data_IF_485642547129
#
_entry.id   IF_485642547129
#
_cell.length_a   1.000
_cell.length_b   1.000
_cell.length_c   1.000
_cell.angle_alpha   90.00
_cell.angle_beta   90.00
_cell.angle_gamma   90.00
#
_symmetry.space_group_name_H-M   'P 1'
#
loop_
_entity.id
_entity.type
_entity.pdbx_description
1 polymer ?
#
# COMPACT_ATOMS: atom_id res chain seq x y z
N UNK A 1 -57.89 14.86 -16.30
CA UNK A 1 -56.56 15.26 -15.23
C UNK A 1 -55.62 13.93 -15.63
N UNK A 2 -54.22 14.15 -16.08
CA UNK A 2 -53.26 13.17 -16.19
C UNK A 2 -52.71 13.64 -15.13
N UNK A 3 -52.23 12.86 -14.29
CA UNK A 3 -51.54 12.47 -13.02
C UNK A 3 -49.99 12.11 -13.57
N UNK A 4 -49.19 13.37 -13.98
CA UNK A 4 -47.77 13.02 -14.13
C UNK A 4 -47.09 12.10 -12.98
N UNK A 5 -47.17 10.98 -13.58
CA UNK A 5 -45.98 10.23 -12.69
C UNK A 5 -44.57 10.62 -12.88
N UNK A 6 -44.06 11.29 -11.81
CA UNK A 6 -43.08 11.83 -11.26
C UNK A 6 -42.41 10.59 -11.05
N UNK A 7 -41.34 10.11 -12.27
CA UNK A 7 -40.45 9.11 -11.88
C UNK A 7 -39.60 9.24 -10.60
N UNK A 8 -39.43 7.83 -9.55
CA UNK A 8 -38.44 8.28 -9.01
C UNK A 8 -37.13 8.54 -9.52
N UNK A 9 -36.66 8.92 -8.76
CA UNK A 9 -34.79 9.40 -9.16
C UNK A 9 -34.20 8.00 -9.03
N UNK A 10 -33.68 7.16 -9.91
CA UNK A 10 -33.12 6.05 -9.94
C UNK A 10 -32.00 6.25 -8.98
N UNK A 11 -32.25 5.76 -7.61
CA UNK A 11 -31.36 5.78 -6.80
C UNK A 11 -30.21 5.27 -7.35
N UNK A 12 -28.96 5.92 -7.79
CA UNK A 12 -27.65 5.44 -8.35
C UNK A 12 -27.05 5.20 -6.89
N UNK A 13 -27.15 3.82 -6.10
CA UNK A 13 -26.15 3.96 -5.14
C UNK A 13 -24.49 4.38 -5.36
N UNK A 14 -24.16 5.26 -4.66
CA UNK A 14 -22.90 5.98 -5.15
C UNK A 14 -22.47 4.66 -5.30
N UNK A 15 -20.96 4.43 -6.20
CA UNK A 15 -19.88 3.95 -6.52
C UNK A 15 -19.28 4.15 -5.53
N UNK A 16 -18.59 4.69 -4.68
CA UNK A 16 -17.74 5.08 -3.75
C UNK A 16 -18.84 3.91 -2.48
N UNK A 17 -19.54 3.16 -2.32
CA UNK A 17 -19.93 2.23 -1.83
C UNK A 17 -19.24 1.15 -1.76
N UNK A 18 -18.93 0.92 -3.16
CA UNK A 18 -18.50 -0.71 -3.17
C UNK A 18 -16.70 -0.55 -3.07
N UNK A 19 -15.86 0.38 -3.48
CA UNK A 19 -14.53 1.18 -3.11
C UNK A 19 -14.49 0.63 -1.68
N UNK A 20 -15.53 1.32 -1.03
CA UNK A 20 -15.07 1.81 0.55
C UNK A 20 -15.80 0.91 1.91
N UNK A 21 -15.90 -0.36 0.97
CA UNK A 21 -16.52 -1.32 1.79
C UNK A 21 -15.85 -1.68 3.33
N UNK A 22 -16.43 -3.14 4.19
CA UNK A 22 -15.78 -3.22 5.40
C UNK A 22 -14.78 -3.69 5.86
N UNK A 23 -14.12 -4.36 4.59
CA UNK A 23 -12.99 -5.02 4.69
C UNK A 23 -11.73 -3.81 4.41
N UNK A 24 -11.79 -2.89 3.49
CA UNK A 24 -10.75 -1.46 3.36
C UNK A 24 -11.41 -0.72 4.95
N UNK A 25 -12.64 -0.48 5.26
CA UNK A 25 -12.59 0.26 6.34
C UNK A 25 -12.26 -0.66 7.78
N UNK A 26 -11.85 -1.92 7.67
CA UNK A 26 -11.79 -2.34 8.85
C UNK A 26 -10.39 -2.75 8.59
N UNK A 27 -9.33 -3.12 7.77
CA UNK A 27 -8.12 -2.45 7.54
C UNK A 27 -7.20 -0.75 8.02
N UNK A 28 -8.04 0.05 7.44
CA UNK A 28 -7.70 1.45 7.72
C UNK A 28 -8.01 1.64 9.24
N UNK A 29 -8.86 1.03 10.24
CA UNK A 29 -8.76 1.37 11.41
C UNK A 29 -7.77 0.49 12.30
N UNK A 30 -6.90 -0.52 11.68
CA UNK A 30 -5.78 -1.34 12.61
C UNK A 30 -4.53 -1.38 11.87
N UNK A 31 -3.95 -0.23 11.44
CA UNK A 31 -2.64 0.21 11.02
C UNK A 31 -1.79 -0.66 11.52
N UNK A 32 -0.54 -1.84 11.56
CA UNK A 32 0.58 -2.49 12.19
C UNK A 32 1.64 -1.07 11.96
N UNK A 33 2.38 -1.62 12.65
CA UNK A 33 3.53 -0.76 13.21
C UNK A 33 3.85 1.12 12.49
N UNK A 34 2.36 1.57 13.06
CA UNK A 34 2.30 2.97 13.05
C UNK A 34 2.63 3.92 14.24
N UNK A 35 4.08 3.94 13.71
CA UNK A 35 4.95 4.60 14.62
C UNK A 35 6.33 4.82 14.20
N UNK A 36 7.12 5.46 13.97
CA UNK A 36 8.34 5.73 13.59
C UNK A 36 9.56 4.88 14.30
N UNK A 37 10.14 4.21 13.74
CA UNK A 37 11.47 3.98 13.98
C UNK A 37 12.56 5.33 14.77
N UNK A 38 13.60 4.56 15.95
CA UNK A 38 14.24 5.84 16.33
C UNK A 38 15.43 5.75 15.61
N UNK A 39 16.08 4.55 15.08
CA UNK A 39 16.99 4.48 14.24
C UNK A 39 17.23 3.75 13.00
N UNK A 40 16.28 4.01 11.49
CA UNK A 40 16.16 3.65 10.96
C UNK A 40 17.33 3.15 9.97
N UNK A 41 17.82 2.22 9.23
CA UNK A 41 18.34 2.14 8.12
C UNK A 41 18.32 2.87 7.35
N UNK A 42 17.33 2.93 6.60
CA UNK A 42 16.49 4.34 5.31
C UNK A 42 15.01 4.39 6.27
N UNK A 43 14.95 5.75 5.41
CA UNK A 43 13.47 6.01 5.71
C UNK A 43 13.05 6.83 4.71
N UNK A 44 11.42 6.39 3.91
CA UNK A 44 11.21 7.02 2.80
C UNK A 44 9.76 8.02 3.28
N UNK A 45 9.97 9.11 2.75
CA UNK A 45 8.31 9.72 2.15
C UNK A 45 7.54 10.02 1.23
N UNK A 46 6.57 8.98 0.63
CA UNK A 46 5.81 9.54 -0.81
C UNK A 46 4.80 10.18 -0.10
N UNK A 47 4.29 11.38 -1.18
CA UNK A 47 3.08 12.19 -1.07
C UNK A 47 1.94 11.73 -2.49
N UNK A 48 0.94 11.89 -2.46
CA UNK A 48 0.09 11.90 -4.02
C UNK A 48 -0.07 13.28 -4.12
N UNK A 49 0.52 13.84 -5.48
CA UNK A 49 -0.45 14.67 -5.79
C UNK A 49 -1.39 15.70 -6.19
N UNK A 50 -2.52 14.39 -5.62
CA UNK A 50 -3.72 14.35 -6.43
C UNK A 50 -4.19 14.73 -4.93
N UNK A 51 -4.21 13.38 -4.18
CA UNK A 51 -5.35 13.81 -2.72
C UNK A 51 -4.29 14.15 -1.65
N UNK A 52 -3.11 14.78 -1.67
CA UNK A 52 -2.49 15.00 -0.54
C UNK A 52 -1.96 13.98 0.82
N UNK A 53 -2.18 12.54 0.47
CA UNK A 53 -1.81 11.82 0.96
C UNK A 53 -0.24 11.93 1.22
N UNK A 54 0.39 11.22 2.23
CA UNK A 54 1.19 11.29 2.99
C UNK A 54 1.80 10.04 3.92
N UNK A 55 2.61 9.00 3.04
CA UNK A 55 3.21 7.76 4.07
C UNK A 55 4.81 7.82 4.16
N UNK A 56 5.35 7.54 5.40
CA UNK A 56 6.50 8.09 5.88
C UNK A 56 6.95 6.07 6.21
N UNK A 57 7.60 5.26 5.79
CA UNK A 57 7.95 4.06 5.71
C UNK A 57 9.71 4.44 6.37
N UNK A 58 10.17 3.75 7.42
CA UNK A 58 10.79 3.23 8.28
C UNK A 58 11.41 1.69 7.91
N UNK A 59 12.58 1.35 7.54
CA UNK A 59 13.16 0.14 7.49
C UNK A 59 14.17 -0.43 8.30
N UNK A 60 14.28 -1.61 9.26
CA UNK A 60 15.75 -2.16 9.39
C UNK A 60 16.07 -3.46 8.72
N UNK A 61 16.78 -3.69 7.66
CA UNK A 61 17.38 -5.42 7.66
C UNK A 61 17.64 -6.00 8.28
N UNK A 62 17.55 -7.26 8.97
CA UNK A 62 18.59 -8.37 9.06
C UNK A 62 19.50 -8.62 8.30
N UNK A 63 20.20 -9.29 9.13
CA UNK A 63 21.37 -9.86 8.32
C UNK A 63 21.40 -10.85 7.01
N UNK A 64 20.46 -11.07 6.87
CA UNK A 64 19.69 -11.91 5.53
C UNK A 64 18.89 -10.80 4.38
N UNK A 65 19.10 -9.77 5.23
CA UNK A 65 18.31 -8.33 3.89
C UNK A 65 16.96 -8.76 4.03
N UNK A 66 16.33 -9.27 5.05
CA UNK A 66 15.02 -9.03 5.27
C UNK A 66 14.34 -7.95 6.38
N UNK A 67 13.20 -7.93 6.04
CA UNK A 67 12.99 -6.45 6.83
C UNK A 67 12.99 -7.27 8.46
N UNK A 68 13.85 -6.82 9.58
CA UNK A 68 13.63 -7.00 10.93
C UNK A 68 12.80 -6.25 12.00
N UNK A 69 12.91 -4.61 11.20
CA UNK A 69 11.80 -3.86 11.72
C UNK A 69 11.44 -2.73 10.96
N UNK A 70 10.08 -2.43 11.23
CA UNK A 70 9.57 -1.59 10.00
C UNK A 70 8.43 -0.07 11.08
N UNK A 71 8.97 0.68 10.88
CA UNK A 71 7.60 1.87 10.92
C UNK A 71 7.65 2.42 10.08
N UNK A 72 5.86 2.99 10.27
CA UNK A 72 4.98 3.70 9.03
C UNK A 72 4.63 4.97 10.35
N UNK A 73 4.75 5.79 9.70
CA UNK A 73 3.32 7.10 9.54
C UNK A 73 2.57 7.54 8.39
N UNK A 74 1.52 7.70 8.69
CA UNK A 74 -0.03 7.22 7.14
C UNK A 74 -0.85 8.31 7.80
N UNK A 75 -0.54 8.99 6.71
CA UNK A 75 -2.15 10.18 6.76
C UNK A 75 -2.29 10.32 5.18
N UNK A 76 -4.03 9.71 5.07
CA UNK A 76 -4.35 9.29 3.81
C UNK A 76 -5.31 8.87 3.92
N UNK A 77 -5.92 8.87 2.96
CA UNK A 77 -7.64 8.38 2.75
C UNK A 77 -8.18 6.56 2.90
N UNK A 78 -8.76 6.26 3.41
CA UNK A 78 -9.08 5.22 3.96
C UNK A 78 -8.57 3.90 2.91
N UNK A 79 -8.32 3.71 1.83
CA UNK A 79 -7.62 3.50 0.70
C UNK A 79 -6.13 3.05 0.53
N UNK A 80 -5.67 4.49 1.13
CA UNK A 80 -3.98 4.27 1.36
C UNK A 80 -3.84 4.05 2.61
N UNK A 81 -4.88 3.88 4.04
CA UNK A 81 -4.40 3.38 5.01
C UNK A 81 -4.87 1.96 5.34
N UNK A 82 -5.69 1.23 4.34
CA UNK A 82 -5.88 -0.35 3.97
C UNK A 82 -4.63 -0.63 3.09
N UNK A 83 -4.15 0.47 2.46
CA UNK A 83 -2.64 -0.13 1.59
C UNK A 83 -1.67 -0.47 2.74
N UNK A 84 -1.48 0.57 3.62
CA UNK A 84 -0.15 0.91 4.82
C UNK A 84 -0.29 -0.06 5.48
N UNK A 85 -1.47 -1.07 6.10
CA UNK A 85 -2.48 -2.07 6.93
C UNK A 85 -1.54 -3.35 5.86
N UNK A 86 -2.59 -4.04 4.51
CA UNK A 86 -1.80 -4.93 4.22
C UNK A 86 -0.34 -4.68 4.13
N UNK A 87 0.59 -3.38 3.58
CA UNK A 87 2.21 -3.59 3.51
C UNK A 87 2.89 -3.91 4.72
N UNK A 88 2.33 -3.37 6.15
CA UNK A 88 2.94 -3.77 6.97
C UNK A 88 2.86 -5.17 7.82
N UNK A 89 1.23 -5.41 7.67
CA UNK A 89 1.23 -6.71 8.52
C UNK A 89 1.91 -7.96 7.67
N UNK A 90 2.42 -8.20 6.45
CA UNK A 90 3.32 -8.98 5.71
C UNK A 90 4.73 -8.66 5.61
N UNK A 91 5.27 -7.15 5.85
CA UNK A 91 6.31 -6.73 5.37
C UNK A 91 7.55 -7.74 6.07
N UNK A 92 7.53 -7.39 7.51
CA UNK A 92 8.56 -8.19 8.24
C UNK A 92 8.69 -9.73 7.77
N UNK A 93 10.27 -10.08 7.79
CA UNK A 93 10.58 -10.99 7.01
C UNK A 93 11.00 -11.35 5.99
N UNK A 94 10.46 -10.08 4.91
CA UNK A 94 10.59 -10.32 3.52
C UNK A 94 11.65 -9.42 3.28
N UNK A 95 12.37 -9.98 1.51
CA UNK A 95 13.63 -9.30 1.12
C UNK A 95 12.99 -8.11 0.11
N UNK A 96 13.67 -6.95 0.10
CA UNK A 96 13.42 -5.81 -0.66
C UNK A 96 12.88 -6.17 -2.10
N UNK A 97 13.27 -7.26 -2.63
CA UNK A 97 12.59 -7.64 -3.98
C UNK A 97 11.25 -8.09 -3.66
N UNK A 98 10.54 -8.92 -2.63
CA UNK A 98 9.52 -9.03 -2.43
C UNK A 98 8.30 -7.89 -2.43
N UNK A 99 9.26 -6.74 -1.71
CA UNK A 99 8.21 -5.62 -1.47
C UNK A 99 8.17 -4.63 -2.83
N UNK A 100 9.67 -4.85 -3.54
CA UNK A 100 9.39 -4.17 -5.17
C UNK A 100 8.26 -5.50 -6.09
N UNK A 101 8.43 -6.73 -6.10
CA UNK A 101 7.04 -7.12 -6.58
C UNK A 101 6.00 -6.75 -6.02
N UNK A 102 5.61 -6.85 -4.56
CA UNK A 102 4.00 -6.20 -4.42
C UNK A 102 3.30 -4.86 -5.10
N UNK A 103 4.57 -4.22 -5.21
CA UNK A 103 4.32 -2.40 -5.69
C UNK A 103 4.24 -2.74 -6.85
N UNK A 104 5.16 -3.64 -8.03
CA UNK A 104 4.74 -3.71 -9.12
C UNK A 104 3.35 -4.42 -9.43
N UNK A 105 2.90 -5.59 -8.52
CA UNK A 105 2.06 -6.08 -9.14
C UNK A 105 0.51 -5.54 -8.54
N UNK A 106 0.38 -4.53 -7.57
CA UNK A 106 -0.48 -3.78 -7.44
C UNK A 106 -1.00 -2.72 -8.21
N UNK A 107 0.49 -1.83 -8.62
CA UNK A 107 0.39 -1.14 -9.68
C UNK A 107 -0.42 -1.71 -11.16
N UNK A 108 0.42 -2.77 -11.17
CA UNK A 108 -0.35 -3.56 -12.65
C UNK A 108 -1.95 -4.19 -12.49
N UNK A 109 -2.23 -4.44 -11.06
CA UNK A 109 -3.81 -4.38 -11.16
C UNK A 109 -4.57 -3.33 -10.75
N UNK A 110 -3.85 -2.33 -10.48
CA UNK A 110 -4.64 -0.85 -10.43
C UNK A 110 -4.60 -0.32 -12.16
N UNK A 111 -3.70 -0.23 -13.31
CA UNK A 111 -3.41 0.21 -14.28
C UNK A 111 -3.81 -0.91 -15.00
N UNK A 112 -4.40 -1.70 -14.94
CA UNK A 112 -5.51 -3.06 -15.59
C UNK A 112 -4.54 -3.59 -16.46
N UNK A 113 -3.24 -3.61 -16.52
CA UNK A 113 -1.86 -4.80 -17.44
C UNK A 113 -1.97 -5.81 -16.85
N UNK A 114 -2.25 -6.58 -15.11
CA UNK A 114 -2.31 -7.49 -14.72
C UNK A 114 -3.90 -7.92 -13.81
N UNK A 115 -3.98 -8.94 -14.29
CA UNK A 115 -5.27 -9.77 -13.84
C UNK A 115 -4.85 -10.21 -11.92
N UNK A 116 -3.83 -10.72 -11.73
CA UNK A 116 -3.64 -11.44 -10.69
C UNK A 116 -2.58 -10.55 -9.84
N UNK A 117 -2.75 -10.73 -8.56
CA UNK A 117 -2.29 -9.46 -7.79
C UNK A 117 -0.93 -10.01 -7.03
N UNK A 118 -0.50 -11.25 -7.71
CA UNK A 118 0.68 -11.53 -7.02
C UNK A 118 0.76 -12.45 -5.40
N UNK A 119 1.37 -12.71 -5.13
CA UNK A 119 1.71 -13.49 -3.82
C UNK A 119 1.79 -12.79 -2.15
N UNK A 120 1.27 -11.63 -2.33
CA UNK A 120 1.65 -10.26 -1.30
C UNK A 120 -0.43 -10.50 -0.77
N UNK A 121 0.15 -11.03 0.57
CA UNK A 121 -1.96 -10.77 0.79
C UNK A 121 -2.69 -9.72 0.53
N UNK A 122 -3.98 -10.09 0.58
CA UNK A 122 -5.37 -8.82 0.68
C UNK A 122 -4.69 -8.13 -1.20
N UNK A 123 -4.10 -7.99 -1.70
CA UNK A 123 -3.89 -7.05 -2.73
C UNK A 123 -5.03 -7.44 -3.92
N UNK A 124 -5.78 -8.53 -3.29
CA UNK A 124 -7.43 -8.34 -4.16
C UNK A 124 -8.45 -7.32 -4.20
N UNK A 125 -8.07 -6.73 -2.44
CA UNK A 125 -9.06 -5.86 -2.46
C UNK A 125 -9.01 -4.50 -2.93
N UNK A 126 -8.37 -4.29 -3.65
CA UNK A 126 -8.04 -3.11 -4.50
C UNK A 126 -8.51 -3.25 -6.05
N UNK A 127 -8.98 -4.34 -5.98
CA UNK A 127 -9.09 -4.39 -7.55
C UNK A 127 -10.77 -3.78 -8.53
N UNK A 128 -11.21 -3.52 -7.61
CA UNK A 128 -12.28 -2.62 -7.29
C UNK A 128 -12.22 -0.73 -7.75
N UNK A 129 -10.77 -0.47 -7.04
CA UNK A 129 -10.53 0.51 -7.12
C UNK A 129 -9.22 0.88 -9.17
N UNK A 130 -9.71 0.12 -10.00
CA UNK A 130 -9.07 0.16 -11.06
C UNK A 130 -9.92 1.39 -11.67
N UNK A 131 -11.20 1.65 -11.94
CA UNK A 131 -11.79 2.46 -12.36
C UNK A 131 -11.30 4.11 -11.56
N UNK A 132 -10.73 4.13 -10.99
CA UNK A 132 -10.89 5.36 -10.22
C UNK A 132 -9.12 5.50 -9.63
N UNK A 133 -8.98 6.20 -11.11
CA UNK A 133 -7.13 6.42 -11.58
C UNK A 133 -6.49 7.54 -10.51
N UNK A 134 -7.67 8.14 -9.83
CA UNK A 134 -7.32 9.21 -8.98
C UNK A 134 -7.10 8.31 -7.21
N UNK A 135 -7.20 7.55 -7.52
CA UNK A 135 -7.05 7.06 -6.18
C UNK A 135 -5.68 6.26 -6.05
N UNK A 136 -5.32 5.70 -7.40
CA UNK A 136 -4.29 4.70 -7.78
C UNK A 136 -3.05 5.18 -6.73
N UNK A 137 -2.64 6.49 -6.80
CA UNK A 137 -1.60 6.91 -5.94
C UNK A 137 -1.68 6.70 -4.62
N UNK A 138 -2.62 7.06 -4.01
CA UNK A 138 -2.75 6.93 -2.55
C UNK A 138 -2.70 5.40 -2.42
N UNK A 139 -3.04 4.93 -2.95
CA UNK A 139 -3.44 3.21 -2.60
C UNK A 139 -1.87 2.88 -3.03
N UNK A 140 -0.40 3.14 -3.98
CA UNK A 140 0.40 2.81 -3.78
C UNK A 140 1.42 3.38 -3.28
N UNK A 141 1.30 4.23 -2.17
CA UNK A 141 1.89 5.04 -1.46
C UNK A 141 3.21 4.04 -0.85
N UNK A 142 2.19 3.67 0.15
CA UNK A 142 2.80 2.28 1.42
C UNK A 142 3.69 1.49 0.54
N UNK A 143 3.61 0.92 -0.18
CA UNK A 143 4.07 -0.20 -1.12
C UNK A 143 5.39 0.34 -1.92
N UNK A 144 5.34 1.85 -2.44
CA UNK A 144 6.40 2.64 -2.96
C UNK A 144 7.19 2.66 -2.18
N UNK A 145 6.80 3.57 -0.96
CA UNK A 145 8.13 4.22 0.09
C UNK A 145 8.13 2.76 0.78
N UNK A 146 7.67 1.66 1.49
CA UNK A 146 8.25 0.31 1.83
C UNK A 146 9.76 -0.59 0.69
N UNK A 147 9.19 -0.58 -0.52
CA UNK A 147 9.83 -1.32 -1.66
C UNK A 147 11.30 -0.04 -1.61
N UNK A 148 11.55 1.39 -1.57
CA UNK A 148 12.08 2.33 -1.53
C UNK A 148 13.24 2.30 -0.66
N UNK A 149 12.24 2.32 0.96
CA UNK A 149 13.16 2.25 1.67
C UNK A 149 13.94 0.71 1.89
N UNK A 150 13.33 -0.04 1.56
CA UNK A 150 14.25 -1.63 1.83
C UNK A 150 15.22 -1.43 0.72
N UNK A 151 15.29 -0.98 -0.30
CA UNK A 151 16.14 -0.87 -1.71
C UNK A 151 17.24 -0.22 -1.15
N UNK A 152 17.17 0.75 -0.45
CA UNK A 152 18.05 1.96 0.00
C UNK A 152 18.87 1.12 1.45
N UNK A 153 18.20 0.23 2.08
CA UNK A 153 18.85 -0.03 3.46
C UNK A 153 19.17 -1.47 2.92
N UNK A 154 19.50 -1.88 1.64
CA UNK A 154 19.93 -3.62 1.05
C UNK A 154 21.27 -2.79 0.79
N UNK A 155 20.62 -1.32 -0.29
CA UNK A 155 22.48 -1.19 -0.68
C UNK A 155 23.33 -0.38 0.27
N UNK A 156 23.07 0.10 1.20
CA UNK A 156 24.16 0.46 2.39
C UNK A 156 24.50 -0.79 3.17
N UNK A 157 24.17 -1.81 3.08
CA UNK A 157 24.62 -3.07 3.26
C UNK A 157 25.56 -3.61 1.87
N UNK A 158 27.30 -3.13 1.46
CA UNK A 158 27.89 -3.51 0.99
C UNK A 158 28.08 -4.93 0.18
N UNK A 159 28.88 -5.25 -0.85
CA UNK A 159 29.04 -6.16 -1.67
C UNK A 159 29.73 -7.34 -0.59
N UNK A 160 30.31 -7.32 0.81
CA UNK A 160 30.75 -7.85 1.73
C UNK A 160 30.18 -8.84 2.49
N UNK A 161 28.66 -7.62 2.93
CA UNK A 161 27.43 -8.55 3.53
C UNK A 161 26.71 -9.30 2.94
N UNK A 162 26.63 -9.57 1.38
CA UNK A 162 25.72 -10.63 0.27
C UNK A 162 26.79 -11.75 0.07
N UNK A 163 27.79 -11.54 0.77
CA UNK A 163 28.66 -13.00 0.80
C UNK A 163 28.57 -13.96 1.83
N UNK A 164 28.38 -13.17 2.97
CA UNK A 164 28.31 -14.28 4.39
C UNK A 164 26.40 -14.35 4.35
N UNK A 165 25.62 -14.90 3.38
CA UNK A 165 24.36 -15.33 3.62
C UNK A 165 24.13 -16.11 2.36
N UNK A 166 24.75 -17.39 2.13
CA UNK A 166 24.94 -18.44 1.43
C UNK A 166 25.13 -19.49 2.28
#
# INVERSE_FOLDING_TARGET
MAVARLASPSYIAPVTTALYNRDILRLAASIPHQRRLEKPQASVEKRSPVCGSRVVVDIVLDEQGRVAALGQEVKACALGQASAALMGAAAIGRPAAELAAARDSLAGVLGGSRGDPGDWPGLDLFRDARPFAARHASILLAFEAAAEAASIAANLRGPSDKVAAR
#
